data_IF_609521990261
#
_entry.id   IF_609521990261
#
_cell.length_a   1.000
_cell.length_b   1.000
_cell.length_c   1.000
_cell.angle_alpha   90.00
_cell.angle_beta   90.00
_cell.angle_gamma   90.00
#
_symmetry.space_group_name_H-M   'P 1'
#
loop_
_entity.id
_entity.type
_entity.pdbx_description
1 polymer ?
#
# COMPACT_ATOMS: atom_id res chain seq x y z
N UNK A 1 -25.43 68.92 14.39
CA UNK A 1 -25.07 68.12 15.46
C UNK A 1 -25.74 67.05 15.60
N UNK A 2 -25.44 65.70 16.08
CA UNK A 2 -25.96 64.47 16.21
C UNK A 2 -25.75 64.33 17.52
N UNK A 3 -27.01 64.19 18.05
CA UNK A 3 -27.32 64.03 19.85
C UNK A 3 -27.50 62.20 20.00
N UNK A 4 -26.81 61.31 20.56
CA UNK A 4 -27.27 60.24 20.93
C UNK A 4 -27.93 60.65 22.15
N UNK A 5 -29.05 60.05 21.86
CA UNK A 5 -29.73 60.08 23.78
C UNK A 5 -29.82 58.14 24.65
N UNK A 6 -28.78 58.42 25.95
CA UNK A 6 -28.34 57.57 26.47
C UNK A 6 -29.58 58.13 27.66
N UNK A 7 -30.66 57.26 27.95
CA UNK A 7 -31.44 57.92 29.18
C UNK A 7 -31.21 57.01 30.34
N UNK A 8 -30.63 57.70 30.96
CA UNK A 8 -30.90 57.19 32.82
C UNK A 8 -30.90 58.07 33.69
N UNK A 9 -31.11 58.65 34.34
CA UNK A 9 -31.71 59.49 35.66
C UNK A 9 -31.04 60.25 36.08
N UNK A 10 -29.50 60.95 35.72
CA UNK A 10 -28.77 62.17 36.56
C UNK A 10 -29.04 63.28 35.00
N UNK A 11 -29.04 64.43 35.79
CA UNK A 11 -29.12 65.85 35.16
C UNK A 11 -27.11 66.22 35.15
N UNK A 12 -27.07 65.57 34.35
CA UNK A 12 -25.66 66.12 33.91
C UNK A 12 -25.75 66.16 32.14
N UNK A 13 -25.79 67.31 31.59
CA UNK A 13 -25.70 67.22 29.74
C UNK A 13 -23.74 67.40 29.73
N UNK A 14 -23.48 66.32 29.45
CA UNK A 14 -21.59 66.20 29.31
C UNK A 14 -21.81 66.90 27.79
N UNK A 15 -21.16 68.19 27.90
CA UNK A 15 -20.72 68.21 26.43
C UNK A 15 -19.68 67.62 25.58
N UNK A 16 -19.39 66.75 24.56
CA UNK A 16 -18.12 65.86 24.42
C UNK A 16 -17.63 67.05 23.10
N UNK A 17 -16.34 67.37 23.09
CA UNK A 17 -16.36 68.29 21.86
C UNK A 17 -16.35 67.45 20.49
N UNK A 18 -16.06 68.26 19.46
CA UNK A 18 -15.95 67.19 18.01
C UNK A 18 -14.95 66.09 17.93
N UNK A 19 -14.01 66.52 18.86
CA UNK A 19 -12.49 65.39 18.66
C UNK A 19 -12.44 64.59 19.79
N UNK A 20 -13.56 64.44 20.59
CA UNK A 20 -14.07 63.71 21.64
C UNK A 20 -15.05 62.41 20.83
N UNK A 21 -15.88 63.37 20.24
CA UNK A 21 -16.65 62.25 19.73
C UNK A 21 -16.17 61.45 18.31
N UNK A 22 -15.38 61.98 17.60
CA UNK A 22 -14.23 61.58 16.21
C UNK A 22 -13.70 60.04 17.44
N UNK A 23 -13.38 60.59 18.52
CA UNK A 23 -11.99 59.43 19.18
C UNK A 23 -13.06 58.08 19.56
N UNK A 24 -14.10 58.49 20.13
CA UNK A 24 -15.16 57.56 20.53
C UNK A 24 -15.65 56.81 19.46
N UNK A 25 -16.12 57.18 18.45
CA UNK A 25 -16.50 56.39 16.86
C UNK A 25 -15.58 55.83 16.78
N UNK A 26 -13.83 56.34 16.45
CA UNK A 26 -12.97 55.52 15.98
C UNK A 26 -12.96 54.24 16.98
N UNK A 27 -12.82 54.19 18.63
CA UNK A 27 -12.78 53.45 18.85
C UNK A 27 -13.94 52.12 18.95
N UNK A 28 -15.28 52.73 18.66
CA UNK A 28 -16.53 51.79 18.37
C UNK A 28 -16.31 51.14 16.98
N UNK A 29 -15.62 51.90 15.90
CA UNK A 29 -15.38 51.07 14.42
C UNK A 29 -14.49 50.32 14.93
N UNK A 30 -13.19 50.43 15.12
CA UNK A 30 -12.21 49.17 15.97
C UNK A 30 -13.07 48.04 16.52
N UNK A 31 -13.25 48.46 17.77
CA UNK A 31 -14.39 47.35 18.08
C UNK A 31 -15.06 46.21 17.50
N UNK A 32 -16.04 47.10 16.51
CA UNK A 32 -16.82 46.48 15.48
C UNK A 32 -15.73 45.08 14.31
N UNK A 33 -15.05 46.21 14.06
CA UNK A 33 -13.65 45.18 13.07
C UNK A 33 -13.02 44.21 13.86
N UNK A 34 -12.84 43.95 15.10
CA UNK A 34 -12.60 43.28 16.01
C UNK A 34 -13.63 42.48 16.48
N UNK A 35 -14.70 42.55 16.08
CA UNK A 35 -15.87 41.61 16.26
C UNK A 35 -15.85 41.15 15.25
N UNK A 36 -16.21 41.65 14.19
CA UNK A 36 -16.05 41.09 12.37
C UNK A 36 -14.91 39.59 12.46
N UNK A 37 -13.61 40.42 12.93
CA UNK A 37 -12.90 39.44 12.25
C UNK A 37 -13.14 37.98 13.34
N UNK A 38 -13.55 38.61 14.53
CA UNK A 38 -14.05 36.95 15.20
C UNK A 38 -14.83 36.17 14.61
N UNK A 39 -15.54 37.00 14.67
CA UNK A 39 -17.11 35.91 14.02
C UNK A 39 -16.73 35.17 12.41
N UNK A 40 -15.88 36.01 11.88
CA UNK A 40 -15.20 35.31 10.64
C UNK A 40 -14.55 33.98 10.94
N UNK A 41 -13.61 34.17 11.78
CA UNK A 41 -12.98 32.97 12.67
C UNK A 41 -14.23 31.97 12.97
N UNK A 42 -14.42 32.24 13.49
CA UNK A 42 -15.91 31.23 14.45
C UNK A 42 -16.72 30.64 12.96
N UNK A 43 -16.76 31.36 12.23
CA UNK A 43 -17.49 30.64 10.97
C UNK A 43 -16.55 30.11 10.14
N UNK A 44 -15.56 30.00 10.14
CA UNK A 44 -14.57 29.24 9.41
C UNK A 44 -13.59 28.05 10.00
N UNK A 45 -14.53 28.02 11.46
CA UNK A 45 -14.07 26.76 12.14
C UNK A 45 -14.89 25.77 11.58
N UNK A 46 -14.25 24.35 11.54
CA UNK A 46 -14.79 22.87 11.23
C UNK A 46 -14.59 21.48 12.16
N UNK A 47 -15.44 21.36 12.76
CA UNK A 47 -15.48 20.15 13.35
C UNK A 47 -14.46 18.79 13.03
N UNK A 48 -13.67 18.61 13.40
CA UNK A 48 -12.62 17.45 13.13
C UNK A 48 -13.04 16.27 14.37
N UNK A 49 -12.63 14.91 14.40
CA UNK A 49 -12.06 14.17 14.99
C UNK A 49 -10.75 13.54 15.32
N UNK A 50 -10.30 13.47 16.32
CA UNK A 50 -9.04 13.18 16.47
C UNK A 50 -8.62 11.89 16.65
N UNK A 51 -7.60 11.10 15.67
CA UNK A 51 -7.05 10.26 15.71
C UNK A 51 -5.60 9.97 16.45
N UNK A 52 -5.20 9.61 17.42
CA UNK A 52 -3.78 9.29 17.87
C UNK A 52 -3.59 7.79 17.67
N UNK A 53 -2.48 7.40 17.82
CA UNK A 53 -1.71 6.70 17.93
C UNK A 53 -0.28 6.18 17.99
N UNK A 54 -0.05 5.33 18.68
CA UNK A 54 1.54 5.50 18.98
C UNK A 54 1.88 3.38 18.61
N UNK A 55 3.17 3.52 17.72
CA UNK A 55 3.72 2.46 17.13
C UNK A 55 5.18 2.20 17.37
N UNK A 56 5.30 0.99 18.25
CA UNK A 56 6.29 0.75 18.70
C UNK A 56 7.48 0.12 18.16
N UNK A 57 8.38 0.42 18.50
CA UNK A 57 9.94 0.05 17.32
C UNK A 57 9.78 0.45 15.75
N UNK A 58 8.81 1.40 15.69
CA UNK A 58 8.38 1.46 14.14
C UNK A 58 9.57 1.92 13.44
N UNK A 59 10.63 2.38 13.98
CA UNK A 59 11.45 3.07 13.42
C UNK A 59 12.64 1.74 12.53
N UNK A 60 12.58 0.71 13.01
CA UNK A 60 13.37 -0.29 12.94
C UNK A 60 12.70 -1.67 11.83
N UNK A 61 11.59 -0.91 11.32
CA UNK A 61 10.44 -1.76 10.45
C UNK A 61 10.39 -0.92 9.20
N UNK A 62 10.77 -1.43 8.11
CA UNK A 62 10.42 -0.79 7.01
C UNK A 62 9.25 -0.87 6.50
N UNK A 63 8.45 0.08 5.57
CA UNK A 63 6.98 0.12 5.52
C UNK A 63 6.06 0.83 5.99
N UNK A 64 6.20 0.80 7.40
CA UNK A 64 5.64 1.14 8.69
C UNK A 64 4.85 2.98 8.08
N UNK A 65 5.87 3.74 8.44
CA UNK A 65 5.54 5.21 8.01
C UNK A 65 4.97 5.38 6.47
N UNK A 66 5.40 4.71 5.54
CA UNK A 66 4.42 4.83 4.07
C UNK A 66 2.98 4.14 4.20
N UNK A 67 3.25 2.89 4.57
CA UNK A 67 2.16 2.91 4.57
C UNK A 67 1.23 3.15 5.31
N UNK A 68 1.22 3.99 6.47
CA UNK A 68 0.55 5.12 7.36
C UNK A 68 0.09 6.63 6.29
N UNK A 69 1.24 6.88 5.80
CA UNK A 69 0.56 7.89 4.66
C UNK A 69 -0.30 7.58 3.28
N UNK A 70 -0.20 6.61 3.23
CA UNK A 70 -1.43 5.88 2.52
C UNK A 70 -2.74 5.66 3.19
N UNK A 71 -2.92 5.07 4.02
CA UNK A 71 -3.85 4.93 4.98
C UNK A 71 -4.36 5.91 5.34
N UNK A 72 -3.75 7.00 5.73
CA UNK A 72 -3.94 8.52 5.90
C UNK A 72 -4.98 8.95 5.05
N UNK A 73 -4.11 8.99 3.47
CA UNK A 73 -5.16 9.49 2.58
C UNK A 73 -6.11 8.91 2.14
N UNK A 74 -6.35 7.22 1.83
CA UNK A 74 -7.34 6.76 1.82
C UNK A 74 -9.02 7.05 2.66
N UNK A 75 -8.17 7.27 3.90
CA UNK A 75 -9.13 7.64 4.98
C UNK A 75 -9.68 9.45 4.96
N UNK A 76 -8.89 10.34 3.96
CA UNK A 76 -9.21 11.18 4.17
C UNK A 76 -8.55 12.00 4.89
N UNK A 77 -7.60 11.43 5.78
CA UNK A 77 -6.74 12.66 6.75
C UNK A 77 -6.82 13.78 6.71
N UNK A 78 -6.58 14.56 7.85
CA UNK A 78 -5.98 15.56 7.72
C UNK A 78 -5.47 16.06 8.63
N UNK A 79 -3.73 16.51 8.76
CA UNK A 79 -2.55 16.93 9.65
C UNK A 79 -3.33 17.70 10.95
N UNK A 80 -2.29 17.35 11.84
CA UNK A 80 -3.25 18.00 12.91
C UNK A 80 -2.77 19.80 12.98
N UNK A 81 -3.55 20.82 13.21
CA UNK A 81 -3.22 22.21 13.08
C UNK A 81 -2.00 22.58 13.81
N UNK A 82 -1.16 23.24 13.79
CA UNK A 82 -0.06 23.83 13.96
C UNK A 82 1.48 23.40 13.90
N UNK A 83 1.36 22.01 13.45
CA UNK A 83 2.57 21.01 13.59
C UNK A 83 2.59 20.30 12.69
N UNK A 84 2.51 20.08 11.38
CA UNK A 84 3.04 18.80 9.80
C UNK A 84 4.01 17.86 10.90
N UNK A 85 5.60 18.51 11.22
CA UNK A 85 6.38 17.74 11.91
C UNK A 85 5.50 16.90 13.15
N UNK A 86 4.38 17.07 13.60
CA UNK A 86 3.39 16.29 15.06
C UNK A 86 2.88 15.12 14.47
N UNK A 87 2.42 15.34 13.18
CA UNK A 87 0.92 14.74 12.68
C UNK A 87 1.69 12.57 12.52
N UNK A 88 2.72 12.76 12.29
CA UNK A 88 3.24 11.61 12.11
C UNK A 88 5.03 11.58 11.92
N UNK A 89 5.48 11.58 13.57
CA UNK A 89 6.72 11.49 13.55
C UNK A 89 7.18 10.49 14.84
N UNK A 90 8.61 10.43 14.54
CA UNK A 90 9.43 9.44 15.65
C UNK A 90 9.70 10.43 16.63
N UNK A 91 9.29 9.10 18.03
CA UNK A 91 9.44 9.43 19.31
C UNK A 91 10.52 8.42 20.02
N UNK A 92 11.54 8.92 19.56
CA UNK A 92 12.65 7.61 19.82
C UNK A 92 12.57 6.70 18.80
N UNK A 93 12.09 5.30 18.87
CA UNK A 93 12.25 4.35 18.29
C UNK A 93 10.83 4.19 17.93
N UNK A 94 9.44 4.91 18.35
CA UNK A 94 8.01 4.93 18.26
C UNK A 94 7.82 6.05 17.44
N UNK A 95 6.85 5.65 16.27
CA UNK A 95 6.06 6.37 15.40
C UNK A 95 4.63 7.12 16.15
N UNK A 96 4.90 7.96 16.87
CA UNK A 96 3.82 8.26 17.28
C UNK A 96 2.63 9.27 15.82
N UNK A 97 1.42 9.54 15.98
CA UNK A 97 0.46 9.48 14.83
C UNK A 97 -0.70 10.54 15.91
N UNK A 98 -0.93 11.63 15.15
CA UNK A 98 -1.98 12.57 15.29
C UNK A 98 -2.81 12.79 13.83
N UNK A 99 -3.97 12.76 13.95
CA UNK A 99 -4.43 13.05 12.59
C UNK A 99 -5.71 13.27 12.73
N UNK A 100 -6.41 13.89 11.69
CA UNK A 100 -7.32 14.87 11.68
C UNK A 100 -8.71 14.05 10.79
N UNK A 101 -9.64 14.10 11.06
CA UNK A 101 -10.80 13.72 10.22
C UNK A 101 -12.44 14.10 10.36
N UNK A 102 -12.75 14.98 9.21
CA UNK A 102 -14.08 15.64 9.18
C UNK A 102 -15.34 14.71 9.61
N UNK A 103 -14.98 13.11 9.00
CA UNK A 103 -16.03 13.06 9.62
C UNK A 103 -15.66 11.75 10.40
N UNK A 104 -16.65 11.75 11.43
CA UNK A 104 -16.50 10.78 12.40
C UNK A 104 -16.43 8.77 12.35
N UNK A 105 -17.48 8.79 10.98
CA UNK A 105 -17.27 7.09 10.59
C UNK A 105 -15.82 6.83 9.99
N UNK A 106 -15.21 8.30 9.16
CA UNK A 106 -13.93 8.09 8.42
C UNK A 106 -12.66 7.66 9.95
N UNK A 107 -13.06 8.89 10.89
CA UNK A 107 -11.93 8.73 11.91
C UNK A 107 -11.77 7.03 12.53
N UNK A 108 -13.20 6.58 12.84
CA UNK A 108 -13.85 5.56 13.24
C UNK A 108 -13.17 3.76 12.71
N UNK A 109 -13.16 3.96 11.30
CA UNK A 109 -12.75 3.18 10.09
C UNK A 109 -11.01 3.10 10.50
N UNK A 110 -10.93 4.19 10.39
CA UNK A 110 -9.14 4.04 10.24
C UNK A 110 -8.63 3.58 11.67
N UNK A 111 -9.31 4.21 12.66
CA UNK A 111 -8.77 3.67 14.19
C UNK A 111 -9.03 2.00 14.68
N UNK A 112 -10.00 1.66 14.09
CA UNK A 112 -9.95 0.19 13.54
C UNK A 112 -9.26 -0.34 12.82
N UNK A 113 -8.74 0.25 11.66
CA UNK A 113 -7.97 -0.73 10.64
C UNK A 113 -6.65 -0.81 11.29
N UNK A 114 -6.04 0.69 11.63
CA UNK A 114 -4.97 0.71 12.88
C UNK A 114 -4.51 0.03 14.11
N UNK A 115 -5.49 -0.41 14.36
CA UNK A 115 -5.63 -1.07 15.96
C UNK A 115 -5.23 -2.91 14.77
N UNK A 116 -6.23 -2.67 13.63
CA UNK A 116 -5.74 -4.57 13.31
C UNK A 116 -5.00 -4.56 12.95
N UNK A 117 -3.63 -3.65 13.04
CA UNK A 117 -2.54 -3.81 11.91
C UNK A 117 -2.04 -5.08 12.54
N UNK A 118 -1.93 -5.00 13.56
CA UNK A 118 -0.94 -6.11 14.80
C UNK A 118 -1.60 -7.34 14.19
N UNK A 119 -2.76 -7.65 13.59
CA UNK A 119 -3.23 -9.11 12.75
C UNK A 119 -3.03 -8.92 11.52
N UNK A 120 -3.31 -7.85 11.04
CA UNK A 120 -3.33 -8.37 9.36
C UNK A 120 -2.23 -7.13 8.71
N UNK A 121 -1.41 -6.26 9.20
CA UNK A 121 -0.68 -5.91 8.81
C UNK A 121 0.46 -6.64 8.10
N UNK A 122 0.96 -6.91 7.03
CA UNK A 122 2.32 -7.90 6.31
C UNK A 122 3.27 -7.74 7.51
N UNK A 123 3.87 -6.49 7.61
CA UNK A 123 4.79 -6.25 8.15
C UNK A 123 4.79 -6.54 10.01
N UNK A 124 3.42 -6.11 10.61
CA UNK A 124 3.19 -7.10 11.85
C UNK A 124 3.49 -8.65 12.12
N UNK A 125 3.51 -9.14 11.23
CA UNK A 125 4.23 -10.79 11.81
C UNK A 125 5.45 -11.22 12.36
N UNK A 126 5.93 -9.79 12.96
CA UNK A 126 6.53 -9.91 14.18
C UNK A 126 6.03 -8.96 15.38
N UNK A 127 5.15 -9.36 15.50
CA UNK A 127 4.42 -8.08 16.63
C UNK A 127 4.61 -6.96 16.82
N UNK A 128 3.89 -6.54 16.12
CA UNK A 128 3.75 -4.80 15.97
C UNK A 128 2.77 -4.15 17.38
N UNK A 129 3.30 -3.69 18.31
CA UNK A 129 2.73 -3.32 19.28
C UNK A 129 2.21 -1.39 19.15
N UNK A 130 1.12 -1.61 18.80
CA UNK A 130 0.19 -0.36 18.71
C UNK A 130 -1.07 -0.13 19.16
N UNK A 131 -0.69 1.13 20.03
CA UNK A 131 -1.67 2.10 21.10
C UNK A 131 -2.63 2.53 19.84
N UNK A 132 -4.02 3.11 20.43
CA UNK A 132 -4.73 3.99 19.82
C UNK A 132 -5.54 4.12 20.27
N UNK A 133 -5.92 5.28 20.34
CA UNK A 133 -6.88 5.83 21.53
C UNK A 133 -8.28 5.38 21.41
N UNK A 134 -9.20 5.15 22.39
CA UNK A 134 -9.98 4.16 22.36
C UNK A 134 -11.35 5.13 22.13
N UNK A 135 -11.51 6.67 22.37
CA UNK A 135 -12.12 7.93 22.07
C UNK A 135 -11.95 8.50 21.00
N UNK A 136 -12.48 9.10 20.19
CA UNK A 136 -12.20 10.33 19.34
C UNK A 136 -12.42 11.36 19.95
N UNK A 137 -11.71 12.11 20.08
CA UNK A 137 -11.74 13.83 20.39
C UNK A 137 -12.27 14.62 19.60
N UNK A 138 -12.79 15.38 19.86
CA UNK A 138 -13.56 16.29 19.26
C UNK A 138 -12.49 17.80 19.31
N UNK A 139 -11.88 18.24 18.27
CA UNK A 139 -11.77 19.83 18.09
C UNK A 139 -12.27 20.44 16.71
N UNK A 140 -12.13 21.83 16.90
CA UNK A 140 -12.47 22.65 16.10
C UNK A 140 -11.41 23.81 15.41
N UNK A 141 -11.41 23.38 14.09
CA UNK A 141 -9.93 23.63 13.37
C UNK A 141 -10.60 24.75 12.39
N UNK A 142 -9.79 25.76 12.01
CA UNK A 142 -9.84 26.70 10.62
C UNK A 142 -9.95 26.06 9.69
N UNK A 143 -10.81 26.10 8.56
CA UNK A 143 -11.09 25.30 7.14
C UNK A 143 -9.22 25.93 6.55
N UNK A 144 -8.98 26.89 6.82
CA UNK A 144 -7.72 26.79 5.86
C UNK A 144 -6.63 26.29 6.54
N UNK A 145 -6.45 25.63 7.47
CA UNK A 145 -5.20 25.36 8.58
C UNK A 145 -5.52 23.73 8.11
N UNK A 146 -6.22 23.19 7.30
CA UNK A 146 -6.56 21.93 7.40
C UNK A 146 -5.58 21.42 5.87
N UNK A 147 -4.62 20.96 5.82
CA UNK A 147 -4.16 19.97 4.51
C UNK A 147 -4.32 18.56 5.07
N UNK A 148 -4.85 18.04 3.32
CA UNK A 148 -4.62 16.47 3.62
C UNK A 148 -3.08 16.08 3.65
N UNK A 149 -3.37 14.75 4.40
CA UNK A 149 -2.33 14.18 4.24
C UNK A 149 -2.33 13.22 3.13
N UNK A 150 -1.29 13.14 1.69
CA UNK A 150 -1.08 12.69 0.58
C UNK A 150 0.21 11.98 0.59
N UNK A 151 0.07 10.03 -0.27
CA UNK A 151 1.19 9.75 -0.32
C UNK A 151 2.41 10.06 -0.72
N UNK A 152 2.19 11.77 -1.06
CA UNK A 152 3.43 11.93 -1.86
C UNK A 152 4.04 12.76 -1.28
N UNK A 153 3.53 13.28 0.15
CA UNK A 153 4.28 13.93 1.41
C UNK A 153 5.40 13.07 2.40
N UNK A 154 5.16 11.91 1.70
CA UNK A 154 6.32 10.83 2.05
C UNK A 154 7.55 11.06 1.58
N UNK A 155 8.49 11.51 2.31
CA UNK A 155 9.76 11.75 1.76
C UNK A 155 10.85 10.36 2.47
N UNK A 156 11.00 9.35 1.62
CA UNK A 156 12.10 8.90 1.82
C UNK A 156 13.62 9.17 2.68
N UNK A 157 13.99 9.86 1.92
CA UNK A 157 15.18 10.93 2.46
C UNK A 157 15.03 11.12 4.42
N UNK A 158 13.88 11.24 4.65
CA UNK A 158 13.73 12.31 5.95
C UNK A 158 13.23 11.10 6.86
N UNK A 159 13.06 10.15 6.42
CA UNK A 159 12.86 8.56 7.09
C UNK A 159 13.77 8.24 8.13
N UNK A 160 13.60 8.30 9.15
CA UNK A 160 14.83 8.00 10.19
C UNK A 160 14.68 6.04 10.09
N UNK A 161 13.51 5.50 9.28
CA UNK A 161 13.42 4.23 9.26
C UNK A 161 14.12 3.98 7.78
N UNK A 162 14.45 2.56 7.39
CA UNK A 162 14.80 1.78 6.24
C UNK A 162 14.36 2.59 4.80
N UNK A 163 14.97 3.01 4.21
CA UNK A 163 14.36 3.56 3.38
C UNK A 163 13.76 3.07 2.40
N UNK A 164 12.30 2.97 1.93
CA UNK A 164 11.60 2.49 0.70
C UNK A 164 11.25 3.65 0.19
N UNK A 165 11.76 3.61 -1.01
CA UNK A 165 11.29 4.44 -2.46
C UNK A 165 9.42 4.18 -2.50
N UNK A 166 9.05 5.08 -3.35
CA UNK A 166 7.52 5.27 -4.02
C UNK A 166 7.16 4.21 -4.18
N UNK A 167 8.55 3.89 -5.47
CA UNK A 167 8.69 2.04 -6.20
C UNK A 167 8.24 1.31 -5.58
N UNK A 168 9.05 0.94 -4.04
CA UNK A 168 8.70 0.03 -3.12
C UNK A 168 7.15 0.08 -2.63
N UNK A 169 6.70 1.36 -2.79
CA UNK A 169 5.54 1.15 -1.91
C UNK A 169 4.26 0.83 -3.04
N UNK A 170 4.49 1.40 -4.29
CA UNK A 170 3.90 0.88 -5.59
C UNK A 170 3.80 -0.11 -5.40
N UNK A 171 4.38 -0.67 -5.72
CA UNK A 171 5.09 -2.57 -5.87
C UNK A 171 4.08 -3.35 -4.30
N UNK A 172 4.00 -2.67 -3.20
CA UNK A 172 3.58 -2.92 -1.56
C UNK A 172 1.75 -2.46 -1.79
N UNK A 173 1.00 -2.08 -2.80
CA UNK A 173 -0.28 -2.39 -2.54
C UNK A 173 -0.83 -3.53 -2.95
N UNK A 174 0.59 -4.41 -2.87
CA UNK A 174 0.00 -6.07 -2.48
C UNK A 174 0.87 -6.71 -1.80
N UNK A 175 0.08 -7.34 -0.11
CA UNK A 175 0.46 -7.29 0.78
C UNK A 175 1.81 -8.43 0.39
N UNK A 176 2.38 -8.34 1.37
CA UNK A 176 3.71 -9.73 2.10
C UNK A 176 5.22 -8.79 1.56
N UNK A 177 5.84 -8.29 2.93
CA UNK A 177 6.56 -8.37 3.57
C UNK A 177 7.35 -9.63 3.57
N UNK A 178 7.99 -10.03 2.61
CA UNK A 178 9.35 -11.11 2.51
C UNK A 178 9.85 -11.57 1.74
N UNK A 179 8.66 -10.77 0.46
CA UNK A 179 8.75 -11.30 -1.59
C UNK A 179 9.12 -10.14 -1.46
N UNK A 180 10.44 -9.78 -1.99
CA UNK A 180 10.57 -8.68 -2.39
C UNK A 180 10.72 -9.22 -4.18
N UNK A 181 9.43 -8.86 -4.38
CA UNK A 181 8.49 -8.44 -5.60
C UNK A 181 8.93 -7.91 -6.97
N UNK A 182 9.93 -8.52 -7.87
CA UNK A 182 10.19 -7.72 -8.90
C UNK A 182 10.06 -7.54 -10.18
N UNK A 183 9.29 -6.10 -10.39
CA UNK A 183 8.30 -6.21 -11.90
C UNK A 183 9.47 -6.33 -12.82
N UNK A 184 9.00 -7.10 -13.75
CA UNK A 184 9.62 -7.08 -15.15
C UNK A 184 9.55 -5.71 -16.02
N UNK A 185 10.60 -5.54 -16.94
CA UNK A 185 10.12 -4.55 -17.81
C UNK A 185 9.56 -5.31 -18.97
N UNK A 186 8.44 -5.18 -19.84
CA UNK A 186 8.06 -5.48 -20.70
C UNK A 186 8.90 -5.59 -21.99
N UNK A 187 10.08 -5.12 -21.71
CA UNK A 187 10.89 -4.57 -22.60
C UNK A 187 11.80 -6.03 -22.16
N UNK A 188 12.23 -6.59 -21.23
CA UNK A 188 12.81 -7.68 -20.91
C UNK A 188 12.58 -8.82 -21.51
N UNK A 189 13.51 -9.52 -22.62
CA UNK A 189 13.22 -10.46 -23.15
C UNK A 189 12.70 -12.01 -21.88
N UNK A 190 12.93 -12.06 -20.66
CA UNK A 190 12.48 -13.03 -20.20
C UNK A 190 11.03 -13.05 -19.78
N UNK A 191 10.28 -12.08 -20.08
CA UNK A 191 9.07 -11.94 -20.10
C UNK A 191 8.16 -12.45 -21.67
N UNK A 192 9.31 -12.93 -22.15
CA UNK A 192 8.46 -13.62 -23.53
C UNK A 192 9.01 -15.25 -23.53
N UNK A 193 10.31 -15.10 -23.17
CA UNK A 193 10.51 -16.44 -22.97
C UNK A 193 9.92 -17.62 -22.07
N UNK A 194 9.72 -16.83 -20.49
CA UNK A 194 9.50 -17.46 -19.07
C UNK A 194 7.86 -17.05 -18.35
N UNK A 195 7.27 -16.08 -19.18
CA UNK A 195 5.57 -16.49 -18.61
C UNK A 195 4.92 -17.66 -18.98
N UNK A 196 4.42 -17.96 -18.28
CA UNK A 196 3.07 -18.84 -18.35
C UNK A 196 1.65 -18.10 -19.03
N UNK A 197 1.37 -17.01 -18.83
CA UNK A 197 0.24 -16.46 -18.91
C UNK A 197 0.48 -15.65 -20.46
N UNK A 198 -0.52 -15.71 -21.31
CA UNK A 198 -0.73 -14.83 -22.69
C UNK A 198 -0.02 -13.45 -22.21
N UNK A 199 1.09 -12.88 -22.90
CA UNK A 199 1.09 -11.69 -23.36
C UNK A 199 0.52 -10.63 -23.29
N UNK A 200 -0.85 -10.58 -23.72
CA UNK A 200 -1.84 -9.70 -23.89
C UNK A 200 -2.28 -8.98 -22.36
N UNK A 201 -2.26 -9.96 -21.41
CA UNK A 201 -2.61 -9.89 -20.05
C UNK A 201 -1.93 -8.81 -19.77
N UNK A 202 -0.26 -8.93 -20.00
CA UNK A 202 0.59 -7.57 -19.29
C UNK A 202 0.38 -6.42 -20.38
N UNK A 203 -0.71 -6.17 -21.18
CA UNK A 203 -0.71 -4.81 -21.69
C UNK A 203 -1.84 -3.90 -20.44
N UNK A 204 -2.42 -4.76 -19.54
CA UNK A 204 -3.40 -4.42 -18.73
C UNK A 204 -2.66 -4.40 -16.94
N UNK A 205 -1.74 -5.39 -17.12
CA UNK A 205 -1.01 -5.60 -15.77
C UNK A 205 0.61 -5.65 -16.03
N UNK A 206 0.74 -5.67 -14.67
CA UNK A 206 2.43 -5.78 -14.46
C UNK A 206 2.82 -6.91 -14.43
N UNK A 207 3.77 -7.56 -15.64
CA UNK A 207 4.57 -8.66 -15.15
C UNK A 207 5.92 -8.91 -13.87
N UNK A 208 5.48 -9.67 -13.49
CA UNK A 208 6.22 -10.24 -11.88
C UNK A 208 6.91 -10.91 -12.32
N UNK A 209 8.71 -10.70 -11.74
CA UNK A 209 9.59 -12.33 -11.59
C UNK A 209 9.41 -12.73 -10.33
N UNK A 210 8.56 -14.38 -10.77
CA UNK A 210 8.33 -14.81 -9.69
C UNK A 210 9.28 -15.93 -9.04
N UNK A 211 10.03 -15.81 -8.41
CA UNK A 211 11.16 -16.91 -7.68
C UNK A 211 11.14 -17.89 -7.44
N UNK A 212 11.36 -19.52 -8.07
CA UNK A 212 10.62 -20.49 -8.36
C UNK A 212 11.51 -21.01 -6.78
N UNK A 213 12.91 -20.68 -6.41
CA UNK A 213 13.31 -20.89 -5.09
C UNK A 213 13.81 -19.61 -4.02
N UNK A 214 13.25 -19.20 -2.93
CA UNK A 214 13.17 -17.57 -2.71
C UNK A 214 14.70 -17.64 -2.49
N UNK A 215 14.75 -15.97 -2.56
CA UNK A 215 15.89 -15.25 -2.43
C UNK A 215 16.98 -15.97 -0.89
N UNK A 216 16.43 -16.17 -0.38
CA UNK A 216 17.42 -16.97 0.77
C UNK A 216 18.17 -17.62 0.25
N UNK A 217 17.71 -18.05 -1.01
CA UNK A 217 18.89 -18.88 -1.80
C UNK A 217 20.00 -17.94 -2.50
N UNK A 218 20.86 -17.85 -1.54
CA UNK A 218 21.66 -16.74 -2.41
C UNK A 218 22.25 -16.82 -3.87
N UNK A 219 22.93 -18.16 -3.51
CA UNK A 219 23.59 -19.07 -5.06
C UNK A 219 22.31 -19.03 -6.28
N UNK A 220 21.25 -18.56 -6.00
CA UNK A 220 20.09 -18.51 -7.48
C UNK A 220 19.18 -17.55 -7.16
N UNK A 221 19.38 -16.49 -6.42
CA UNK A 221 18.55 -15.14 -5.87
C UNK A 221 18.38 -14.19 -7.46
N UNK A 222 19.87 -14.03 -7.95
CA UNK A 222 19.95 -13.47 -9.44
C UNK A 222 19.91 -14.43 -10.74
N UNK A 223 19.69 -15.78 -10.51
CA UNK A 223 19.68 -16.89 -11.58
C UNK A 223 18.15 -16.85 -12.89
N UNK A 224 18.15 -16.10 -13.80
CA UNK A 224 17.17 -16.06 -14.79
C UNK A 224 16.45 -17.64 -15.03
N UNK A 225 16.94 -18.82 -14.47
CA UNK A 225 16.64 -20.27 -14.51
C UNK A 225 16.17 -20.47 -13.25
N UNK A 226 15.81 -20.16 -12.26
CA UNK A 226 15.00 -19.64 -10.87
C UNK A 226 14.09 -18.83 -11.12
N UNK A 227 13.62 -18.11 -12.37
CA UNK A 227 12.09 -17.15 -12.57
C UNK A 227 11.02 -17.84 -13.31
N UNK A 228 10.07 -17.45 -13.26
CA UNK A 228 8.82 -17.56 -13.57
C UNK A 228 8.41 -16.13 -14.08
N UNK A 229 7.72 -15.44 -15.28
CA UNK A 229 6.70 -14.48 -15.07
C UNK A 229 5.69 -14.73 -15.38
N UNK A 230 5.07 -13.97 -14.68
CA UNK A 230 3.37 -13.60 -13.99
C UNK A 230 2.53 -13.01 -13.66
N UNK A 231 1.71 -12.41 -13.92
CA UNK A 231 0.75 -11.67 -13.07
C UNK A 231 0.66 -11.51 -11.36
N UNK A 232 0.66 -10.66 -10.68
CA UNK A 232 0.14 -10.59 -9.55
C UNK A 232 -1.11 -11.30 -9.10
N UNK A 233 -1.75 -10.80 -9.67
CA UNK A 233 -3.00 -11.87 -9.29
C UNK A 233 -3.88 -11.98 -10.48
N UNK A 234 -4.30 -13.41 -11.05
CA UNK A 234 -4.56 -14.31 -9.81
C UNK A 234 -2.76 -15.17 -9.29
N UNK A 235 -1.99 -15.24 -10.69
CA UNK A 235 -1.24 -16.41 -10.56
C UNK A 235 -0.02 -15.98 -9.49
N UNK A 236 0.83 -15.16 -9.39
CA UNK A 236 1.69 -15.12 -8.20
C UNK A 236 1.35 -15.38 -7.00
N UNK A 237 0.31 -15.18 -6.70
CA UNK A 237 -0.95 -15.43 -4.95
C UNK A 237 -1.22 -16.70 -5.11
N UNK A 238 -1.40 -17.25 -6.24
CA UNK A 238 -1.84 -18.57 -6.20
C UNK A 238 -0.39 -19.59 -6.04
N UNK A 239 0.49 -19.36 -6.75
CA UNK A 239 1.98 -19.51 -6.80
C UNK A 239 2.59 -19.87 -5.30
N UNK A 240 2.83 -18.81 -4.50
CA UNK A 240 3.21 -18.53 -3.61
C UNK A 240 2.46 -18.68 -2.04
N UNK A 241 1.43 -19.05 -2.00
CA UNK A 241 0.06 -19.43 -1.25
C UNK A 241 -0.35 -17.85 -0.51
N UNK A 242 -0.34 -16.90 -1.06
CA UNK A 242 -0.90 -15.63 -0.56
C UNK A 242 -2.07 -15.26 -0.51
N UNK A 243 -2.60 -16.21 -1.62
CA UNK A 243 -4.06 -16.40 -2.04
C UNK A 243 -5.02 -16.93 -0.78
N UNK A 244 -4.64 -17.60 0.39
CA UNK A 244 -4.87 -18.71 1.34
C UNK A 244 -4.49 -18.14 2.60
N UNK A 245 -5.55 -18.07 3.34
CA UNK A 245 -5.00 -17.97 4.76
C UNK A 245 -4.16 -18.85 5.62
N UNK A 246 -3.93 -20.21 5.40
CA UNK A 246 -3.18 -21.37 5.55
C UNK A 246 -1.42 -20.68 5.06
N UNK A 247 -1.17 -19.80 4.17
CA UNK A 247 -0.31 -19.72 3.09
C UNK A 247 0.14 -21.02 2.04
N UNK A 248 -0.92 -22.00 2.30
CA UNK A 248 -0.56 -22.99 1.10
C UNK A 248 -0.76 -22.60 -0.10
N UNK A 249 0.25 -22.85 -1.35
CA UNK A 249 -0.04 -22.33 -2.37
C UNK A 249 -1.59 -23.49 -3.48
N UNK A 250 -1.67 -22.67 -4.34
CA UNK A 250 -3.15 -23.61 -5.30
C UNK A 250 -2.72 -23.65 -6.61
N UNK A 251 -1.42 -23.56 -6.35
CA UNK A 251 -0.79 -24.19 -7.89
C UNK A 251 0.75 -24.74 -7.34
N UNK A 252 0.64 -26.03 -7.93
CA UNK A 252 2.26 -26.92 -7.96
C UNK A 252 2.37 -26.84 -9.42
N UNK A 253 4.27 -26.61 -9.61
CA UNK A 253 4.49 -26.36 -11.23
C UNK A 253 5.53 -27.61 -11.19
N UNK A 254 5.61 -28.63 -11.92
CA UNK A 254 6.88 -29.46 -12.49
C UNK A 254 7.59 -29.63 -13.72
N UNK A 255 8.41 -30.06 -13.95
CA UNK A 255 8.80 -30.16 -15.13
C UNK A 255 8.18 -31.61 -15.95
N UNK A 256 7.62 -31.56 -17.17
CA UNK A 256 7.79 -32.83 -17.83
C UNK A 256 8.63 -33.48 -18.45
N UNK A 257 8.85 -32.58 -19.69
CA UNK A 257 10.00 -32.78 -20.69
C UNK A 257 10.83 -31.89 -21.30
N UNK A 258 11.88 -31.66 -21.12
CA UNK A 258 12.96 -30.71 -21.97
C UNK A 258 13.24 -31.40 -23.76
N UNK A 259 12.89 -30.22 -24.27
CA UNK A 259 13.48 -30.61 -25.60
C UNK A 259 14.76 -29.76 -26.26
N UNK A 260 15.59 -30.24 -26.83
CA UNK A 260 16.40 -29.54 -27.40
C UNK A 260 15.95 -28.52 -28.88
N UNK A 261 14.75 -28.52 -28.99
CA UNK A 261 14.06 -27.35 -29.87
C UNK A 261 14.94 -25.70 -29.28
N UNK A 262 15.58 -24.98 -30.38
CA UNK A 262 15.80 -23.52 -29.61
C UNK A 262 14.19 -22.96 -29.98
N UNK A 263 14.06 -21.74 -28.73
CA UNK A 263 13.12 -21.77 -28.52
C UNK A 263 12.50 -20.45 -29.48
N UNK A 264 11.65 -20.05 -29.60
CA UNK A 264 11.12 -18.85 -31.10
C UNK A 264 11.75 -17.52 -31.01
N UNK A 265 11.44 -17.23 -32.08
CA UNK A 265 12.49 -16.39 -32.24
C UNK A 265 11.38 -15.32 -32.17
N UNK A 266 11.56 -14.26 -31.00
CA UNK A 266 10.25 -13.02 -30.80
C UNK A 266 10.70 -11.77 -31.58
N UNK A 267 9.83 -11.22 -32.88
CA UNK A 267 10.46 -9.60 -33.01
C UNK A 267 10.73 -9.30 -31.65
N UNK A 268 11.91 -8.04 -32.15
CA UNK A 268 12.03 -6.73 -30.90
C UNK A 268 13.61 -7.96 -30.30
N UNK A 269 13.77 -8.93 -30.21
CA UNK A 269 14.51 -9.55 -28.99
C UNK A 269 15.65 -10.34 -30.11
N UNK A 270 17.00 -9.72 -29.50
CA UNK A 270 18.25 -10.67 -30.04
C UNK A 270 17.67 -11.80 -30.08
N UNK A 271 18.38 -12.69 -31.15
CA UNK A 271 18.59 -14.33 -30.92
C UNK A 271 19.43 -14.76 -29.48
N UNK A 272 18.39 -15.67 -28.86
CA UNK A 272 19.17 -16.18 -27.98
C UNK A 272 18.64 -17.52 -27.88
N UNK A 273 19.77 -18.36 -27.77
CA UNK A 273 19.71 -19.80 -27.57
C UNK A 273 19.10 -20.22 -26.09
N UNK A 274 17.80 -20.66 -26.36
CA UNK A 274 17.01 -20.96 -25.18
C UNK A 274 16.44 -22.17 -25.53
N UNK A 275 15.93 -23.09 -24.50
CA UNK A 275 15.62 -24.18 -24.80
C UNK A 275 13.64 -24.11 -23.81
N UNK A 276 13.00 -25.48 -24.47
CA UNK A 276 11.75 -25.60 -24.26
C UNK A 276 11.85 -26.37 -23.47
N UNK A 277 10.92 -26.20 -22.21
CA UNK A 277 10.84 -26.52 -21.03
C UNK A 277 9.32 -26.89 -21.00
N UNK A 278 8.73 -28.30 -21.11
CA UNK A 278 7.07 -28.68 -21.09
C UNK A 278 7.36 -28.43 -19.44
N UNK A 279 5.86 -27.74 -18.90
CA UNK A 279 5.80 -28.12 -17.48
C UNK A 279 4.34 -28.42 -17.58
N UNK A 280 4.19 -28.69 -15.80
CA UNK A 280 2.53 -29.16 -15.59
C UNK A 280 2.05 -28.09 -14.60
N UNK A 281 0.92 -27.35 -14.67
CA UNK A 281 0.72 -26.82 -13.71
C UNK A 281 -0.81 -27.60 -12.81
N UNK A 282 -0.45 -28.09 -11.61
CA UNK A 282 -1.73 -29.01 -11.00
C UNK A 282 -2.77 -27.82 -9.45
N UNK A 283 -3.27 -27.42 -9.98
CA UNK A 283 -3.90 -27.18 -9.27
C UNK A 283 -4.58 -27.53 -8.20
N UNK A 284 -5.04 -26.98 -7.04
CA UNK A 284 -5.53 -27.90 -5.78
C UNK A 284 -6.77 -28.47 -5.79
N UNK A 285 -7.59 -27.74 -6.92
CA UNK A 285 -9.07 -27.88 -6.78
C UNK A 285 -9.97 -27.28 -8.38
N UNK A 286 -10.85 -27.34 -8.60
CA UNK A 286 -11.33 -27.08 -10.00
C UNK A 286 -11.74 -25.72 -10.05
N UNK A 287 -12.20 -25.17 -8.75
CA UNK A 287 -12.39 -23.60 -8.58
C UNK A 287 -11.12 -22.85 -9.20
N UNK A 288 -9.68 -23.16 -8.49
CA UNK A 288 -8.32 -22.65 -8.76
C UNK A 288 -8.28 -22.61 -10.14
N UNK A 289 -8.07 -24.09 -10.64
CA UNK A 289 -8.19 -24.03 -12.10
C UNK A 289 -9.37 -23.46 -12.98
N UNK A 290 -9.96 -23.59 -13.04
CA UNK A 290 -11.18 -22.70 -13.78
C UNK A 290 -10.75 -20.51 -13.60
N UNK A 291 -10.24 -20.33 -12.00
CA UNK A 291 -10.50 -19.05 -12.07
C UNK A 291 -9.01 -18.82 -12.59
N UNK A 292 -8.00 -19.73 -13.10
CA UNK A 292 -6.76 -18.98 -14.34
C UNK A 292 -6.78 -19.93 -15.30
N UNK A 293 -7.37 -20.28 -15.85
CA UNK A 293 -7.24 -21.54 -17.09
C UNK A 293 -7.32 -20.22 -18.41
N UNK A 294 -8.29 -19.05 -17.95
CA UNK A 294 -8.54 -18.22 -19.47
C UNK A 294 -7.19 -17.16 -19.44
N UNK A 295 -6.14 -17.41 -18.57
CA UNK A 295 -5.32 -16.29 -18.72
C UNK A 295 -3.75 -17.11 -19.08
N UNK A 296 -3.64 -18.49 -19.28
CA UNK A 296 -2.83 -19.72 -19.86
C UNK A 296 -2.85 -19.19 -21.24
N UNK A 297 -1.12 -19.02 -21.43
CA UNK A 297 -0.60 -19.08 -22.90
C UNK A 297 -1.23 -19.72 -23.86
N UNK A 298 -1.19 -19.21 -25.52
CA UNK A 298 -1.19 -19.73 -26.20
C UNK A 298 -0.32 -21.40 -26.72
N UNK A 299 -1.31 -22.22 -26.68
CA UNK A 299 -0.23 -23.72 -26.79
C UNK A 299 -0.42 -24.31 -25.43
N UNK A 300 -0.98 -23.78 -24.55
CA UNK A 300 -1.33 -24.68 -23.19
C UNK A 300 -2.58 -25.07 -23.55
N UNK A 301 -2.54 -27.02 -23.00
CA UNK A 301 -3.70 -27.86 -23.34
C UNK A 301 -3.85 -27.88 -22.05
N UNK A 302 -5.25 -28.44 -21.65
CA UNK A 302 -5.68 -28.84 -20.56
C UNK A 302 -5.89 -30.51 -20.46
N UNK A 303 -5.00 -31.08 -19.39
CA UNK A 303 -4.70 -32.54 -19.30
C UNK A 303 -5.83 -33.14 -18.27
N UNK A 304 -6.59 -32.23 -17.26
CA UNK A 304 -7.33 -33.07 -16.84
C UNK A 304 -7.89 -31.64 -15.72
N UNK A 305 -9.11 -31.38 -15.42
CA UNK A 305 -9.89 -30.63 -14.35
C UNK A 305 -9.01 -29.83 -13.67
N UNK A 306 -7.60 -30.19 -13.51
CA UNK A 306 -6.78 -29.72 -12.49
C UNK A 306 -5.66 -29.55 -13.12
N UNK A 307 -5.35 -30.16 -13.93
CA UNK A 307 -4.20 -29.90 -14.44
C UNK A 307 -4.18 -29.42 -16.08
N UNK A 308 -2.86 -28.27 -16.08
CA UNK A 308 -2.85 -28.13 -17.26
C UNK A 308 -1.07 -27.95 -17.58
N UNK A 309 -1.13 -28.17 -19.11
CA UNK A 309 0.56 -28.22 -19.28
C UNK A 309 0.68 -26.95 -20.53
N UNK A 310 1.78 -26.52 -20.64
CA UNK A 310 2.30 -25.64 -20.89
C UNK A 310 3.47 -25.67 -21.09
N UNK A 311 4.46 -24.82 -21.78
CA UNK A 311 6.05 -24.67 -21.79
C UNK A 311 6.79 -23.35 -21.52
N UNK A 312 8.05 -23.29 -21.54
CA UNK A 312 8.56 -22.17 -20.91
C UNK A 312 10.25 -22.06 -21.81
N UNK A 313 10.66 -20.92 -22.24
CA UNK A 313 12.02 -21.00 -22.54
C UNK A 313 13.20 -20.69 -21.40
N UNK A 314 14.30 -21.52 -21.40
CA UNK A 314 15.21 -21.52 -20.19
C UNK A 314 16.92 -21.43 -21.18
N UNK A 315 17.35 -20.80 -20.55
CA UNK A 315 19.21 -20.78 -21.03
C UNK A 315 19.61 -22.43 -20.75
N UNK A 316 19.06 -22.64 -19.73
CA UNK A 316 20.13 -23.53 -19.00
C UNK A 316 18.85 -24.60 -18.28
N UNK A 317 17.94 -25.57 -19.18
CA UNK A 317 16.61 -26.33 -18.63
C UNK A 317 17.14 -27.29 -17.91
N UNK A 318 18.00 -27.73 -17.75
CA UNK A 318 18.39 -29.06 -16.58
C UNK A 318 18.43 -28.02 -14.92
N UNK A 319 18.94 -26.85 -14.57
CA UNK A 319 19.36 -26.01 -13.64
C UNK A 319 17.38 -25.51 -12.97
N UNK A 320 16.94 -25.03 -14.24
CA UNK A 320 15.41 -24.75 -14.49
C UNK A 320 14.68 -26.24 -13.54
N UNK A 321 15.17 -26.93 -14.44
CA UNK A 321 14.11 -28.24 -14.10
C UNK A 321 14.57 -28.98 -12.40
N UNK A 322 15.40 -28.31 -12.00
CA UNK A 322 16.02 -29.07 -10.66
C UNK A 322 15.45 -28.06 -9.45
N UNK A 323 14.97 -26.76 -10.04
CA UNK A 323 14.61 -25.47 -9.26
C UNK A 323 13.12 -25.58 -8.85
N UNK A 324 12.30 -26.20 -10.31
CA UNK A 324 10.82 -26.29 -10.37
C UNK A 324 10.46 -27.44 -9.80
N UNK A 325 11.29 -28.71 -9.78
CA UNK A 325 11.23 -29.72 -8.80
C UNK A 325 11.21 -29.79 -7.34
N UNK A 326 12.08 -28.96 -7.06
CA UNK A 326 11.90 -28.67 -5.72
C UNK A 326 11.18 -27.84 -5.02
N UNK A 327 10.57 -26.58 -5.48
CA UNK A 327 9.15 -26.37 -5.36
C UNK A 327 7.90 -26.86 -5.28
N UNK A 328 7.91 -27.73 -6.24
CA UNK A 328 6.58 -28.73 -6.46
C UNK A 328 7.12 -29.40 -5.16
N UNK A 329 7.72 -30.67 -4.43
CA UNK A 329 8.10 -31.51 -3.94
C UNK A 329 7.58 -30.79 -2.64
N UNK A 330 7.69 -29.03 -2.47
CA UNK A 330 7.91 -28.22 -1.20
C UNK A 330 6.23 -27.79 -1.43
N UNK A 331 5.71 -27.71 -2.50
CA UNK A 331 3.93 -27.38 -2.37
C UNK A 331 3.56 -28.65 -2.09
N UNK A 332 3.89 -29.86 -2.47
CA UNK A 332 2.70 -31.21 -2.56
C UNK A 332 3.08 -31.36 -0.74
N UNK A 333 4.29 -31.23 -0.82
CA UNK A 333 4.34 -31.92 1.48
C UNK A 333 3.40 -30.95 1.21
N UNK A 334 3.37 -29.27 1.33
CA UNK A 334 2.18 -28.50 2.09
C UNK A 334 0.94 -29.26 1.81
N UNK A 335 0.19 -29.64 0.74
CA UNK A 335 -0.96 -30.10 0.18
C UNK A 335 -0.95 -31.12 1.35
N UNK A 336 -0.57 -32.28 1.16
CA UNK A 336 -0.08 -33.14 1.85
C UNK A 336 -1.10 -33.05 3.33
N UNK A 337 0.04 -32.51 4.07
CA UNK A 337 -0.25 -31.75 5.65
C UNK A 337 -1.18 -30.64 6.08
N UNK A 338 -1.59 -29.97 4.79
CA UNK A 338 -3.10 -29.41 4.96
C UNK A 338 -4.31 -30.80 4.95
N UNK A 339 -4.16 -31.70 4.50
CA UNK A 339 -5.01 -32.46 3.98
C UNK A 339 -5.38 -33.45 5.29
N UNK A 340 -4.07 -33.58 6.14
CA UNK A 340 -3.81 -34.55 7.30
C UNK A 340 -4.83 -33.97 8.92
N UNK A 341 -4.74 -32.47 8.78
CA UNK A 341 -5.42 -31.40 9.71
C UNK A 341 -6.78 -31.09 9.43
#
# INVERSE_FOLDING_TARGET
MCSLHIDSEMNGKVFLNLNQVTEVANLFKMKIHEATKVMDVILSLVKCHVVKAEIKDAIRRKGIRASLFKKAEEFLAFYYPHDESQSICYNGSDLNVTLLFKDEWKAGEFRVSLSQWKYHNPLAAKGLDISVNELLAEVHVEKSKLRPVMLSHYQAAESDSPVQTLADFEGCASSISNISVSIASLSDPICQFQSIEKPEIFQSCEPYKMHIKPKRFKKVASDDNNLLIGTWTPFHQMYDGLKTNDAVPLVAIKPVSESDFEGPLFLGVPPQKRFKVDIELEFSDENSASQFSSNLKDGSIKVSETIWRSSVFMKNPEKFCENLKWKWDDTKRMWKERDED
#
